data_IF_817554444025
#
_entry.id   IF_817554444025
#
_cell.length_a   1.000
_cell.length_b   1.000
_cell.length_c   1.000
_cell.angle_alpha   90.00
_cell.angle_beta   90.00
_cell.angle_gamma   90.00
#
_symmetry.space_group_name_H-M   'P 1'
#
loop_
_entity.id
_entity.type
_entity.pdbx_description
1 polymer ?
#
# COMPACT_ATOMS: atom_id res chain seq x y z
N UNK A 1 3.53 -12.17 11.46
CA UNK A 1 1.85 -12.69 11.05
C UNK A 1 1.86 -14.13 11.32
N UNK A 2 0.99 -15.08 11.33
CA UNK A 2 0.46 -16.14 11.75
C UNK A 2 -0.31 -16.55 10.35
N UNK A 3 -0.12 -17.54 9.79
CA UNK A 3 -1.36 -18.11 8.65
C UNK A 3 -1.45 -19.67 8.85
N UNK A 4 -2.78 -20.29 8.27
CA UNK A 4 -2.89 -22.04 8.43
C UNK A 4 -1.78 -22.15 7.50
N UNK A 5 -1.65 -23.30 8.36
CA UNK A 5 -0.55 -24.43 7.39
C UNK A 5 -0.81 -24.95 6.96
N UNK A 6 -1.34 -25.29 5.71
CA UNK A 6 -1.88 -25.99 4.38
C UNK A 6 -1.90 -27.58 4.45
N UNK A 7 -0.76 -27.74 5.40
CA UNK A 7 -0.27 -29.23 5.36
C UNK A 7 -0.62 -29.79 6.82
N UNK A 8 -1.00 -29.02 7.28
CA UNK A 8 -1.74 -29.50 9.13
C UNK A 8 -2.79 -30.36 8.48
N UNK A 9 -2.42 -31.76 9.47
CA UNK A 9 -3.50 -32.68 9.62
C UNK A 9 -4.27 -33.02 10.67
N UNK A 10 -3.58 -32.47 11.82
CA UNK A 10 -3.81 -32.76 12.88
C UNK A 10 -5.15 -32.07 13.37
N UNK A 11 -5.65 -32.67 14.48
CA UNK A 11 -6.75 -31.82 15.53
C UNK A 11 -6.14 -30.75 17.09
N UNK A 12 -4.54 -31.41 17.10
CA UNK A 12 -4.27 -30.49 17.96
C UNK A 12 -3.76 -28.83 17.49
N UNK A 13 -3.65 -27.99 18.16
CA UNK A 13 -3.37 -26.72 17.90
C UNK A 13 -2.18 -26.31 18.50
N UNK A 14 -1.46 -26.14 16.89
CA UNK A 14 0.46 -25.68 17.30
C UNK A 14 0.26 -24.16 16.86
N UNK A 15 1.46 -23.47 17.39
CA UNK A 15 2.17 -22.51 16.74
C UNK A 15 3.11 -22.18 17.14
N UNK A 16 3.67 -22.83 15.03
CA UNK A 16 4.72 -22.24 15.04
C UNK A 16 5.47 -20.85 14.82
N UNK A 17 6.42 -20.39 15.64
CA UNK A 17 7.15 -19.08 15.22
C UNK A 17 8.56 -19.43 14.74
N UNK A 18 9.06 -18.00 14.12
CA UNK A 18 10.12 -17.98 13.03
C UNK A 18 11.17 -17.12 14.08
N UNK A 19 12.18 -17.18 14.24
CA UNK A 19 13.38 -16.67 14.86
C UNK A 19 13.22 -14.89 14.99
N UNK A 20 12.85 -14.35 13.55
CA UNK A 20 12.29 -13.22 13.50
C UNK A 20 11.40 -12.99 13.64
N UNK A 21 10.44 -13.67 14.36
CA UNK A 21 9.83 -13.04 15.05
C UNK A 21 9.50 -12.61 16.80
N UNK A 22 10.55 -13.43 17.03
CA UNK A 22 10.84 -13.21 18.71
C UNK A 22 11.51 -11.58 18.77
N UNK A 23 11.42 -11.06 19.44
CA UNK A 23 11.96 -9.45 19.87
C UNK A 23 12.66 -9.74 20.86
N UNK A 24 12.17 -10.35 21.70
CA UNK A 24 12.86 -10.35 23.32
C UNK A 24 12.58 -11.94 23.67
N UNK A 25 12.95 -12.13 25.15
CA UNK A 25 12.84 -13.47 25.80
C UNK A 25 11.41 -12.75 26.49
N UNK A 26 10.32 -14.22 26.81
CA UNK A 26 9.32 -13.53 27.85
C UNK A 26 8.62 -15.25 28.32
N UNK A 27 8.08 -15.26 29.15
CA UNK A 27 7.33 -16.33 29.52
C UNK A 27 5.89 -16.39 29.48
N UNK A 28 5.18 -15.66 28.87
CA UNK A 28 4.15 -15.25 28.10
C UNK A 28 3.63 -15.96 26.82
N UNK A 29 2.88 -16.65 27.18
CA UNK A 29 2.04 -17.64 25.85
C UNK A 29 0.65 -17.39 25.84
N UNK A 30 0.20 -16.52 25.86
CA UNK A 30 -0.93 -16.05 25.41
C UNK A 30 -0.99 -15.63 23.97
N UNK A 31 -1.58 -15.55 23.43
CA UNK A 31 -2.13 -15.20 21.48
C UNK A 31 -2.67 -13.94 21.77
N UNK A 32 -2.25 -12.85 21.66
CA UNK A 32 -2.68 -11.50 20.85
C UNK A 32 -3.28 -11.49 19.67
N UNK A 33 -4.57 -11.12 19.44
CA UNK A 33 -5.09 -11.08 18.35
C UNK A 33 -5.26 -9.72 17.88
N UNK A 34 -4.06 -8.83 17.58
CA UNK A 34 -4.12 -7.31 16.56
C UNK A 34 -5.02 -6.71 15.51
N UNK A 35 -5.23 -8.44 14.79
CA UNK A 35 -5.48 -8.12 13.37
C UNK A 35 -6.22 -8.88 12.80
N UNK A 36 -6.79 -9.11 11.75
CA UNK A 36 -6.87 -10.55 11.18
C UNK A 36 -7.09 -10.06 9.34
N UNK A 37 -7.50 -11.05 8.54
CA UNK A 37 -7.70 -11.12 7.45
C UNK A 37 -8.89 -10.68 6.64
N UNK A 38 -9.53 -10.05 6.11
CA UNK A 38 -10.36 -9.00 5.60
C UNK A 38 -10.13 -8.89 4.17
N UNK A 39 -11.86 -8.10 3.35
CA UNK A 39 -11.50 -7.62 2.20
C UNK A 39 -11.71 -6.37 2.87
N UNK A 40 -10.24 -5.81 2.40
CA UNK A 40 -10.08 -4.04 2.72
C UNK A 40 -10.10 -3.57 1.42
N UNK A 41 -10.68 -2.26 0.83
CA UNK A 41 -10.86 -1.99 -0.14
C UNK A 41 -9.47 -0.91 -0.54
N UNK A 42 -9.09 -1.23 -1.42
CA UNK A 42 -7.98 -0.17 -2.28
C UNK A 42 -8.15 1.16 -2.73
N UNK A 43 -7.40 2.02 -2.34
CA UNK A 43 -7.08 3.58 -2.99
C UNK A 43 -6.06 4.39 -3.18
N UNK A 44 -6.38 4.88 -4.47
CA UNK A 44 -4.82 5.17 -5.31
C UNK A 44 -5.06 6.84 -3.87
N UNK A 45 -3.73 6.87 -3.65
CA UNK A 45 -3.20 7.79 -2.96
C UNK A 45 -2.16 8.87 -3.82
N UNK A 46 -2.03 9.92 -3.49
CA UNK A 46 -1.07 11.25 -4.31
C UNK A 46 0.89 10.39 -4.88
N UNK A 47 1.02 9.33 -3.35
CA UNK A 47 2.26 8.86 -3.97
C UNK A 47 2.20 8.02 -5.30
N UNK A 48 1.16 7.11 -4.78
CA UNK A 48 0.97 6.01 -5.93
C UNK A 48 0.27 6.81 -7.10
N UNK A 49 -0.18 7.92 -7.15
CA UNK A 49 -0.06 8.75 -8.86
C UNK A 49 0.89 8.67 -8.83
N UNK A 50 1.49 9.69 -8.31
CA UNK A 50 2.76 9.96 -9.48
C UNK A 50 3.68 9.43 -9.63
N UNK A 51 3.69 8.13 -8.63
CA UNK A 51 4.80 6.99 -9.05
C UNK A 51 3.74 6.24 -10.40
N UNK A 52 2.87 6.27 -11.09
CA UNK A 52 2.66 5.41 -11.59
C UNK A 52 2.59 6.19 -12.74
N UNK A 53 1.98 7.34 -12.66
CA UNK A 53 2.56 8.94 -13.60
C UNK A 53 3.61 8.38 -14.19
N UNK A 54 4.71 8.46 -13.40
CA UNK A 54 6.03 8.77 -13.78
C UNK A 54 6.56 7.42 -14.41
N UNK A 55 5.88 6.48 -14.00
CA UNK A 55 6.27 4.93 -14.80
C UNK A 55 5.40 5.08 -16.01
N UNK A 56 5.09 6.03 -16.95
CA UNK A 56 4.55 6.27 -17.96
C UNK A 56 3.03 6.09 -18.25
N UNK A 57 2.27 6.12 -17.08
CA UNK A 57 0.66 6.24 -17.51
C UNK A 57 0.16 7.47 -17.63
N UNK A 58 -0.76 7.50 -18.44
CA UNK A 58 -1.17 9.14 -19.10
C UNK A 58 -2.59 9.76 -17.96
N UNK A 59 -2.33 10.89 -17.96
CA UNK A 59 -2.94 11.83 -17.08
C UNK A 59 -4.81 11.21 -17.35
N UNK A 60 -5.38 10.84 -18.64
CA UNK A 60 -6.22 10.45 -18.59
C UNK A 60 -7.22 8.92 -18.02
N UNK A 61 -5.98 8.24 -17.81
CA UNK A 61 -6.01 6.82 -16.95
C UNK A 61 -6.59 7.49 -15.39
N UNK A 62 -6.01 8.24 -14.68
CA UNK A 62 -6.49 9.05 -13.21
C UNK A 62 -7.46 9.83 -13.50
N UNK A 63 -8.07 10.26 -14.25
CA UNK A 63 -8.88 11.17 -14.84
C UNK A 63 -10.01 10.61 -14.71
N UNK A 64 -10.01 9.51 -15.48
CA UNK A 64 -11.17 8.01 -16.15
C UNK A 64 -11.45 7.60 -14.80
N UNK A 65 -10.54 7.21 -14.17
CA UNK A 65 -10.90 6.45 -12.51
C UNK A 65 -11.57 7.36 -11.56
N UNK A 66 -11.33 8.85 -11.29
CA UNK A 66 -11.66 9.83 -10.60
C UNK A 66 -13.47 10.37 -11.46
N UNK A 67 -13.30 10.41 -12.36
CA UNK A 67 -14.93 10.48 -13.25
C UNK A 67 -15.66 9.82 -12.82
N UNK A 68 -15.31 8.33 -12.60
CA UNK A 68 -15.89 7.13 -12.80
C UNK A 68 -17.02 6.95 -10.62
N UNK A 69 -15.32 7.58 -9.98
CA UNK A 69 -15.71 7.65 -8.61
C UNK A 69 -16.71 9.09 -8.56
N UNK A 70 -16.78 10.12 -8.99
CA UNK A 70 -17.59 11.28 -9.18
C UNK A 70 -19.16 10.73 -9.38
N UNK A 71 -19.05 10.57 -10.84
CA UNK A 71 -20.26 10.48 -11.24
C UNK A 71 -21.32 9.10 -10.93
N UNK A 72 -20.73 8.11 -10.75
CA UNK A 72 -21.56 6.57 -10.86
C UNK A 72 -21.61 6.45 -9.48
N UNK A 73 -21.09 7.17 -8.15
CA UNK A 73 -21.03 6.43 -6.99
C UNK A 73 -20.72 5.57 -6.65
N UNK A 74 -20.12 4.57 -8.01
CA UNK A 74 -20.00 3.17 -7.68
C UNK A 74 -19.02 2.38 -7.07
N UNK A 75 -18.34 3.26 -6.58
CA UNK A 75 -17.01 3.09 -5.99
C UNK A 75 -16.71 3.58 -4.57
N UNK A 76 -17.59 4.64 -4.04
CA UNK A 76 -18.04 4.79 -2.90
C UNK A 76 -17.86 4.24 -1.62
N UNK A 77 -18.70 3.50 -1.81
CA UNK A 77 -19.09 2.62 -0.67
C UNK A 77 -18.68 1.22 -0.81
N UNK A 78 -17.33 0.72 -0.39
CA UNK A 78 -17.34 -0.41 -0.15
C UNK A 78 -18.07 -1.39 0.48
N UNK A 79 -18.73 -2.53 0.41
CA UNK A 79 -19.79 -3.10 0.92
C UNK A 79 -19.62 -3.56 2.26
N UNK A 80 -20.68 -3.78 2.78
CA UNK A 80 -20.60 -3.53 4.49
C UNK A 80 -19.96 -4.37 5.21
N UNK A 81 -19.71 -5.58 4.79
CA UNK A 81 -18.47 -6.58 5.06
C UNK A 81 -17.11 -6.34 4.90
N UNK A 82 -16.63 -5.19 4.58
CA UNK A 82 -15.55 -4.11 4.43
C UNK A 82 -15.35 -4.19 5.92
N UNK A 83 -16.25 -3.35 6.38
CA UNK A 83 -16.67 -2.38 7.58
C UNK A 83 -16.65 -3.63 8.71
N UNK A 84 -16.16 -4.67 8.52
CA UNK A 84 -16.87 -5.39 10.19
C UNK A 84 -15.95 -6.23 10.35
N UNK A 85 -15.69 -6.63 12.23
CA UNK A 85 -14.85 -7.30 12.63
C UNK A 85 -15.99 -8.18 12.41
N UNK A 86 -15.19 -10.23 12.70
CA UNK A 86 -16.10 -11.23 12.48
C UNK A 86 -16.44 -11.33 13.68
N UNK A 87 -15.74 -11.00 14.89
CA UNK A 87 -16.29 -11.15 16.52
C UNK A 87 -16.90 -9.61 16.76
N UNK A 88 -17.09 -8.18 16.29
CA UNK A 88 -18.23 -7.66 17.02
C UNK A 88 -19.72 -7.87 16.74
N UNK A 89 -20.31 -8.16 17.38
CA UNK A 89 -21.60 -7.93 17.50
C UNK A 89 -22.30 -6.93 16.57
N UNK A 90 -22.80 -6.82 15.05
CA UNK A 90 -22.69 -5.98 14.40
C UNK A 90 -23.98 -4.75 14.60
N UNK A 91 -23.24 -3.78 15.44
CA UNK A 91 -24.43 -2.63 15.50
C UNK A 91 -24.08 -1.58 14.42
N UNK A 92 -25.64 -1.86 14.34
CA UNK A 92 -25.97 -1.20 12.64
C UNK A 92 -25.96 0.28 12.80
N UNK A 93 -25.64 1.01 13.63
CA UNK A 93 -25.11 2.32 14.25
C UNK A 93 -23.60 2.69 13.73
N UNK A 94 -22.50 1.80 13.61
CA UNK A 94 -21.13 2.02 13.45
C UNK A 94 -21.14 1.49 12.03
N UNK A 95 -22.44 0.68 11.47
CA UNK A 95 -21.94 0.84 9.84
C UNK A 95 -22.28 1.43 9.43
N UNK A 96 -23.55 2.49 10.18
CA UNK A 96 -24.20 3.92 9.27
C UNK A 96 -23.39 5.19 9.76
N UNK A 97 -22.17 4.85 10.77
CA UNK A 97 -21.53 5.92 11.66
C UNK A 97 -20.05 5.84 10.08
N UNK A 98 -19.67 4.84 9.81
CA UNK A 98 -18.71 4.45 8.74
C UNK A 98 -19.11 5.07 7.43
N UNK A 99 -20.48 4.67 7.03
CA UNK A 99 -20.79 4.99 5.86
C UNK A 99 -21.05 6.44 5.86
N UNK A 100 -21.67 6.75 6.92
CA UNK A 100 -21.43 8.42 6.59
C UNK A 100 -20.12 9.10 6.70
N UNK A 101 -19.19 8.63 7.53
CA UNK A 101 -17.96 8.60 7.24
C UNK A 101 -17.32 8.80 5.73
N UNK A 102 -17.56 7.92 4.79
CA UNK A 102 -17.49 7.63 3.45
C UNK A 102 -17.98 8.41 2.32
N UNK A 103 -19.59 8.71 3.01
CA UNK A 103 -20.27 9.78 2.34
C UNK A 103 -19.82 11.01 2.14
N UNK A 104 -18.94 11.48 2.67
CA UNK A 104 -18.31 12.81 2.11
C UNK A 104 -17.09 12.32 1.14
N UNK A 105 -17.79 11.99 0.10
CA UNK A 105 -16.96 11.38 -1.08
C UNK A 105 -15.81 12.65 -1.25
N UNK A 106 -16.12 14.37 -1.46
CA UNK A 106 -15.37 15.51 -2.09
C UNK A 106 -13.99 15.36 -0.83
N UNK A 107 -14.60 14.75 0.02
CA UNK A 107 -13.34 15.08 1.05
C UNK A 107 -12.18 13.67 0.74
N UNK A 108 -12.64 12.81 0.09
CA UNK A 108 -11.59 11.86 0.16
C UNK A 108 -10.53 11.98 -1.38
N UNK A 109 -11.91 12.43 -2.26
CA UNK A 109 -11.29 13.17 -3.72
C UNK A 109 -10.29 14.38 -3.54
N UNK A 110 -10.46 15.24 -3.05
CA UNK A 110 -9.86 16.81 -2.47
C UNK A 110 -8.42 15.93 -2.11
N UNK A 111 -8.48 15.16 -1.39
CA UNK A 111 -6.99 14.22 -0.77
C UNK A 111 -6.70 13.58 -1.50
N UNK A 112 -7.16 13.08 -3.13
CA UNK A 112 -6.50 12.03 -4.00
C UNK A 112 -6.86 10.58 -4.09
N UNK A 113 -7.79 10.45 -2.67
CA UNK A 113 -7.86 8.95 -2.70
C UNK A 113 -8.89 8.48 -3.27
N UNK A 114 -8.97 8.20 -4.11
CA UNK A 114 -9.39 7.40 -5.13
C UNK A 114 -10.01 6.46 -5.06
N UNK A 115 -10.87 5.66 -5.00
CA UNK A 115 -11.07 4.05 -4.43
C UNK A 115 -11.31 3.66 -5.87
N UNK A 116 -10.51 2.25 -5.70
CA UNK A 116 -10.49 1.68 -7.00
C UNK A 116 -11.11 0.17 -6.87
N UNK A 117 -12.04 -0.28 -8.10
CA UNK A 117 -13.18 -1.12 -7.90
C UNK A 117 -12.91 -2.52 -7.38
N UNK A 118 -13.70 -3.14 -6.05
CA UNK A 118 -13.12 -4.42 -5.45
C UNK A 118 -13.00 -5.41 -6.22
N UNK A 119 -13.11 -5.91 -7.40
CA UNK A 119 -12.93 -6.81 -7.85
C UNK A 119 -11.52 -7.18 -8.74
N UNK A 120 -10.76 -5.62 -8.67
CA UNK A 120 -9.58 -5.53 -9.11
C UNK A 120 -8.64 -5.06 -8.29
N UNK A 121 -9.44 -4.93 -7.07
CA UNK A 121 -8.05 -4.65 -6.43
C UNK A 121 -8.16 -4.49 -4.95
N UNK A 122 -7.32 -4.81 -4.05
CA UNK A 122 -7.46 -5.13 -2.82
C UNK A 122 -6.05 -4.77 -2.20
N UNK A 123 -6.00 -4.13 -1.01
CA UNK A 123 -5.37 -4.75 0.24
C UNK A 123 -5.15 -5.60 0.81
N UNK A 124 -4.46 -6.03 0.73
CA UNK A 124 -3.82 -7.92 1.36
C UNK A 124 -2.91 -8.08 2.12
N UNK A 125 -2.80 -8.60 3.18
CA UNK A 125 -2.12 -9.07 3.93
C UNK A 125 -0.94 -10.06 3.46
N UNK A 126 0.13 -9.42 3.42
CA UNK A 126 1.43 -10.56 3.25
C UNK A 126 1.53 -11.74 4.45
N UNK A 127 1.97 -13.01 3.16
CA UNK A 127 2.24 -13.70 3.50
C UNK A 127 3.16 -14.73 3.09
N UNK A 128 3.88 -15.22 3.86
CA UNK A 128 5.45 -16.61 3.01
C UNK A 128 5.18 -17.49 2.57
N UNK A 129 5.16 -17.84 1.79
CA UNK A 129 4.91 -19.44 1.31
C UNK A 129 6.32 -20.56 1.62
N UNK A 130 5.50 -21.02 2.64
CA UNK A 130 5.57 -22.06 3.77
C UNK A 130 5.80 -23.67 2.49
N UNK A 131 5.17 -23.77 1.46
CA UNK A 131 4.77 -24.82 0.48
C UNK A 131 5.89 -25.04 -0.29
N UNK A 132 7.02 -23.95 -0.61
CA UNK A 132 7.86 -23.83 -1.53
C UNK A 132 7.48 -23.88 -2.75
N UNK A 133 6.20 -23.39 -2.94
CA UNK A 133 5.63 -23.66 -4.33
C UNK A 133 5.71 -22.65 -5.41
N UNK A 134 5.40 -21.41 -5.16
CA UNK A 134 5.68 -20.28 -6.18
C UNK A 134 7.27 -20.04 -5.94
N UNK A 135 7.53 -19.79 -7.56
CA UNK A 135 8.85 -19.13 -8.19
C UNK A 135 9.05 -17.85 -7.35
N UNK A 136 10.36 -17.37 -7.60
CA UNK A 136 10.68 -16.23 -7.51
C UNK A 136 9.99 -15.25 -9.15
N UNK A 137 9.05 -13.95 -8.06
CA UNK A 137 8.62 -13.18 -9.04
C UNK A 137 6.96 -13.83 -8.94
N UNK A 138 6.78 -14.96 -8.58
CA UNK A 138 5.16 -15.63 -8.75
C UNK A 138 4.82 -15.08 -7.27
N UNK A 139 3.50 -15.06 -7.11
CA UNK A 139 2.58 -14.86 -5.68
C UNK A 139 1.43 -15.61 -5.96
N UNK A 140 0.50 -15.99 -4.99
CA UNK A 140 -0.51 -16.54 -5.12
C UNK A 140 -1.98 -15.59 -4.39
N UNK A 141 -2.83 -14.95 -4.79
CA UNK A 141 -3.92 -14.28 -4.36
C UNK A 141 -4.76 -14.79 -4.22
N UNK A 142 -5.77 -14.80 -3.07
CA UNK A 142 -7.51 -15.11 -2.85
C UNK A 142 -7.91 -14.15 -1.95
N UNK A 143 -9.27 -13.78 -2.45
CA UNK A 143 -9.87 -12.82 -1.83
C UNK A 143 -11.31 -13.60 -1.80
N UNK A 144 -12.11 -12.78 -1.01
CA UNK A 144 -13.71 -12.77 -0.68
C UNK A 144 -14.64 -12.11 -1.79
N UNK A 145 -15.48 -12.33 -3.01
CA UNK A 145 -16.25 -11.80 -3.48
C UNK A 145 -17.32 -11.23 -2.87
N UNK A 146 -17.65 -9.61 -3.03
CA UNK A 146 -18.47 -9.19 -2.17
C UNK A 146 -19.53 -9.24 -2.98
N UNK A 147 -19.82 -9.54 -3.91
CA UNK A 147 -20.95 -9.48 -4.73
C UNK A 147 -21.91 -10.66 -4.32
N UNK A 148 -23.35 -9.90 -3.87
CA UNK A 148 -24.80 -10.42 -3.20
C UNK A 148 -24.34 -12.18 -2.86
N UNK A 149 -24.72 -11.68 -1.33
CA UNK A 149 -25.60 -12.36 -0.63
C UNK A 149 -26.47 -13.90 -0.33
N UNK A 150 -25.66 -14.72 -0.93
CA UNK A 150 -25.48 -16.26 -0.44
C UNK A 150 -25.19 -16.30 0.82
N UNK A 151 -25.50 -17.30 1.24
CA UNK A 151 -25.19 -18.06 2.27
C UNK A 151 -23.37 -18.67 2.28
N UNK A 152 -23.09 -18.73 1.45
CA UNK A 152 -21.49 -19.35 1.46
C UNK A 152 -20.87 -18.53 1.04
N UNK A 153 -19.53 -18.12 1.18
CA UNK A 153 -18.54 -17.62 1.08
C UNK A 153 -17.78 -17.94 0.15
N UNK A 154 -18.06 -16.94 -1.33
CA UNK A 154 -17.45 -17.06 -2.28
C UNK A 154 -15.95 -16.69 -2.67
N UNK A 155 -14.75 -17.19 -2.74
CA UNK A 155 -13.30 -17.04 -2.74
C UNK A 155 -12.87 -16.97 -4.52
N UNK A 156 -12.08 -16.27 -4.58
CA UNK A 156 -11.95 -15.62 -6.21
C UNK A 156 -10.01 -15.77 -6.00
N UNK A 157 -9.54 -16.33 -6.58
CA UNK A 157 -8.08 -16.45 -6.93
C UNK A 157 -7.61 -15.87 -8.54
N UNK A 158 -7.44 -14.12 -8.17
CA UNK A 158 -6.88 -13.70 -9.82
C UNK A 158 -5.20 -14.74 -10.18
N UNK A 159 -5.83 -14.54 -11.57
CA UNK A 159 -4.37 -15.14 -12.35
C UNK A 159 -3.51 -14.33 -13.29
N UNK A 160 -2.40 -13.99 -13.55
CA UNK A 160 -2.18 -13.50 -14.34
C UNK A 160 -0.82 -12.06 -13.92
N UNK A 161 -1.20 -10.99 -14.90
CA UNK A 161 -0.11 -10.03 -13.96
C UNK A 161 -0.82 -8.92 -12.93
N UNK A 162 -0.04 -8.89 -11.85
CA UNK A 162 -0.64 -7.95 -10.64
C UNK A 162 0.81 -6.71 -10.55
N UNK A 163 0.05 -6.11 -10.84
CA UNK A 163 0.78 -4.53 -9.44
C UNK A 163 0.60 -4.83 -7.88
N UNK A 164 1.69 -5.02 -7.32
CA UNK A 164 1.60 -4.79 -6.05
C UNK A 164 2.77 -4.08 -5.50
N UNK A 165 2.52 -3.07 -4.57
CA UNK A 165 3.22 -2.06 -3.53
C UNK A 165 3.00 -1.91 -2.21
N UNK A 166 3.54 -1.43 -1.60
CA UNK A 166 3.03 -1.16 0.03
C UNK A 166 2.97 0.50 0.00
N UNK A 167 2.38 0.76 0.66
CA UNK A 167 2.55 2.07 1.65
C UNK A 167 2.94 2.43 2.99
N UNK A 168 3.76 3.50 2.75
CA UNK A 168 4.13 4.63 1.76
C UNK A 168 5.18 3.69 1.24
N UNK A 169 4.92 4.60 -0.43
CA UNK A 169 6.30 3.96 -1.31
C UNK A 169 6.96 5.71 -1.71
N UNK A 170 8.08 5.46 -2.13
CA UNK A 170 8.48 6.56 -3.11
C UNK A 170 9.36 6.59 -3.71
N UNK A 171 9.98 5.47 -4.33
CA UNK A 171 10.58 5.32 -5.12
C UNK A 171 9.75 4.24 -6.48
N UNK A 172 9.95 4.42 -7.58
CA UNK A 172 9.20 4.07 -8.66
C UNK A 172 9.40 2.39 -8.77
N UNK A 173 10.88 1.95 -8.36
CA UNK A 173 10.99 0.47 -8.03
C UNK A 173 10.27 -0.51 -6.98
N UNK A 174 9.94 0.60 -5.96
CA UNK A 174 8.58 -0.21 -4.79
C UNK A 174 7.15 -0.67 -5.57
N UNK A 175 6.89 -0.16 -7.05
CA UNK A 175 5.74 -0.63 -7.57
C UNK A 175 6.53 -2.33 -8.37
N UNK A 176 6.16 -3.48 -7.73
CA UNK A 176 6.43 -4.39 -8.78
C UNK A 176 5.39 -5.21 -9.64
N UNK A 177 5.68 -5.50 -10.66
CA UNK A 177 5.03 -6.35 -11.36
C UNK A 177 4.79 -8.04 -11.26
N UNK A 178 4.36 -8.74 -10.84
CA UNK A 178 4.57 -10.24 -10.08
C UNK A 178 3.40 -10.79 -10.78
N UNK A 179 3.65 -11.98 -11.05
CA UNK A 179 2.95 -12.81 -11.76
C UNK A 179 1.74 -13.98 -10.79
N UNK A 180 0.47 -13.46 -10.93
CA UNK A 180 -0.62 -14.60 -9.47
C UNK A 180 -0.63 -16.10 -10.20
N UNK A 181 -0.11 -16.71 -9.45
CA UNK A 181 -0.05 -18.11 -10.42
C UNK A 181 -1.42 -18.80 -9.11
N UNK A 182 -2.05 -19.76 -9.74
CA UNK A 182 -2.84 -20.74 -8.61
C UNK A 182 -1.93 -21.87 -8.19
N UNK A 183 -2.31 -21.84 -6.80
CA UNK A 183 -1.47 -22.67 -6.19
C UNK A 183 -2.51 -23.61 -5.43
N UNK A 184 -2.81 -25.18 -5.59
CA UNK A 184 -4.04 -25.79 -4.75
C UNK A 184 -3.89 -26.04 -3.39
N UNK A 185 -2.76 -25.86 -3.08
CA UNK A 185 -2.02 -26.21 -1.51
C UNK A 185 -2.69 -25.16 -0.62
N UNK A 186 -2.40 -23.73 -1.13
CA UNK A 186 -3.15 -22.47 -1.08
C UNK A 186 -4.31 -22.28 -0.65
N UNK A 187 -5.11 -22.80 -1.75
CA UNK A 187 -6.58 -22.63 -1.60
C UNK A 187 -7.24 -22.54 -0.34
N UNK A 188 -7.22 -24.08 0.22
CA UNK A 188 -7.94 -24.52 1.49
C UNK A 188 -7.72 -23.14 2.94
N UNK A 189 -6.34 -22.27 3.16
CA UNK A 189 -6.51 -22.10 4.02
C UNK A 189 -5.99 -20.27 3.83
N UNK A 190 -5.74 -19.91 2.66
CA UNK A 190 -5.37 -18.37 2.88
C UNK A 190 -7.31 -17.87 2.38
N UNK A 191 -7.11 -16.30 3.02
CA UNK A 191 -8.12 -15.93 2.77
C UNK A 191 -8.02 -14.54 3.33
N UNK A 192 -8.15 -13.87 1.91
CA UNK A 192 -8.30 -12.30 2.34
C UNK A 192 -7.20 -12.11 2.14
N UNK A 193 -5.88 -12.27 1.21
CA UNK A 193 -4.17 -12.50 1.89
C UNK A 193 -3.33 -12.28 0.31
N UNK A 194 -2.54 -12.09 0.46
CA UNK A 194 -1.60 -12.68 -0.91
C UNK A 194 0.28 -13.24 -0.29
N UNK A 195 0.09 -14.71 -0.76
CA UNK A 195 1.58 -14.94 -0.34
C UNK A 195 2.35 -14.78 -1.50
N UNK A 196 4.06 -14.42 -0.86
CA UNK A 196 4.73 -14.25 -1.69
C UNK A 196 5.84 -15.30 -1.47
N UNK A 197 6.73 -15.37 -2.89
CA UNK A 197 7.45 -16.59 -3.45
C UNK A 197 8.67 -16.59 -1.65
N UNK A 198 9.20 -17.44 -1.15
CA UNK A 198 10.06 -18.06 -0.39
C UNK A 198 11.55 -18.42 -1.04
N UNK A 199 11.40 -18.31 -2.34
CA UNK A 199 12.52 -18.48 -3.60
C UNK A 199 13.14 -17.75 -4.02
N UNK A 200 14.19 -18.06 -4.05
CA UNK A 200 15.32 -16.54 -4.61
C UNK A 200 16.21 -15.71 -4.49
N UNK A 201 17.04 -15.17 -4.39
CA UNK A 201 17.37 -14.65 -3.21
C UNK A 201 17.58 -12.93 -2.22
N UNK A 202 16.17 -12.20 -3.09
CA UNK A 202 15.57 -11.07 -2.81
C UNK A 202 14.23 -11.59 -2.95
N UNK A 203 13.27 -11.57 -1.83
CA UNK A 203 12.05 -11.86 -2.19
C UNK A 203 11.01 -10.39 -1.90
N UNK A 204 9.97 -10.50 -3.63
CA UNK A 204 9.37 -9.47 -4.17
C UNK A 204 8.85 -8.43 -2.74
N UNK A 205 8.64 -9.15 -1.64
CA UNK A 205 7.99 -8.35 -0.32
C UNK A 205 9.13 -6.79 0.06
N UNK A 206 10.18 -7.41 0.15
CA UNK A 206 11.23 -6.48 0.50
C UNK A 206 12.02 -5.93 -0.43
N UNK A 207 11.56 -5.89 -1.79
CA UNK A 207 11.61 -4.87 -2.72
C UNK A 207 10.92 -3.95 -2.87
N UNK A 208 9.37 -3.89 -2.35
CA UNK A 208 9.06 -2.79 -2.25
C UNK A 208 9.43 -2.25 -0.62
N UNK A 209 10.05 -0.85 -0.65
CA UNK A 209 10.03 -0.05 0.73
C UNK A 209 11.00 -1.21 1.99
N UNK A 210 11.71 -2.18 1.50
CA UNK A 210 12.62 -2.72 2.14
C UNK A 210 11.46 -3.98 3.57
N UNK A 211 9.96 -4.10 3.10
CA UNK A 211 9.06 -4.36 4.13
C UNK A 211 9.94 -6.07 4.42
N UNK A 212 8.92 -5.92 5.88
CA UNK A 212 8.91 -7.96 6.08
C UNK A 212 7.47 -8.27 6.02
N UNK A 213 7.43 -9.22 6.63
CA UNK A 213 6.06 -10.11 6.69
C UNK A 213 5.60 -10.29 8.34
N UNK A 214 5.76 -8.97 8.97
CA UNK A 214 5.29 -8.66 10.10
C UNK A 214 3.78 -8.35 10.44
N UNK A 215 2.81 -8.38 9.01
CA UNK A 215 1.66 -7.74 9.28
C UNK A 215 1.51 -6.97 8.56
N UNK A 216 2.14 -6.17 7.26
CA UNK A 216 1.97 -5.51 6.48
C UNK A 216 1.11 -5.59 5.74
N UNK A 217 -0.09 -4.90 5.01
CA UNK A 217 -1.02 -4.88 4.03
C UNK A 217 -0.07 -4.20 2.65
N UNK A 218 -0.38 -5.15 1.57
CA UNK A 218 0.41 -4.74 0.05
C UNK A 218 -0.87 -4.71 -0.87
N UNK A 219 -0.69 -3.39 -1.02
CA UNK A 219 -1.33 -3.06 -2.24
C UNK A 219 -1.22 -3.99 -3.71
N UNK A 220 -2.02 -4.85 -4.25
CA UNK A 220 -2.35 -5.45 -5.29
C UNK A 220 -3.84 -5.13 -6.16
N UNK A 221 -2.88 -4.78 -7.20
CA UNK A 221 -4.17 -4.44 -8.32
C UNK A 221 -3.65 -5.17 -9.71
N UNK A 222 -4.71 -5.57 -10.08
CA UNK A 222 -4.67 -6.54 -11.49
C UNK A 222 -5.54 -6.75 -12.56
N UNK A 223 -5.98 -5.43 -12.58
CA UNK A 223 -6.53 -4.91 -13.73
C UNK A 223 -5.95 -4.67 -14.67
N UNK A 224 -6.11 -4.24 -15.87
CA UNK A 224 -5.28 -3.73 -17.06
C UNK A 224 -5.22 -2.10 -17.42
N UNK A 225 -5.77 -1.19 -16.92
CA UNK A 225 -6.16 0.00 -16.76
C UNK A 225 -4.37 0.73 -16.45
N UNK A 226 -3.97 0.41 -16.00
CA UNK A 226 -2.10 0.70 -15.36
C UNK A 226 -1.25 -0.48 -15.76
N UNK A 227 -0.90 0.44 -17.09
CA UNK A 227 0.30 -0.03 -17.38
C UNK A 227 1.90 0.00 -17.28
N UNK A 228 2.61 -0.81 -17.04
CA UNK A 228 4.15 -0.40 -16.56
C UNK A 228 5.29 -1.58 -17.80
N UNK A 229 5.35 -0.57 -18.44
CA UNK A 229 6.24 -1.10 -20.08
C UNK A 229 7.30 -1.63 -18.95
N UNK A 230 8.35 -1.63 -18.41
CA UNK A 230 10.10 -1.31 -17.60
C UNK A 230 9.38 -1.02 -16.29
N UNK A 231 9.77 -2.43 -15.24
CA UNK A 231 9.80 -2.34 -14.23
C UNK A 231 11.36 -1.63 -13.82
N UNK A 232 11.12 -0.56 -12.95
CA UNK A 232 12.36 -0.03 -12.37
C UNK A 232 12.94 -1.01 -11.35
N UNK A 233 14.14 -1.03 -11.50
CA UNK A 233 15.01 -2.20 -10.41
C UNK A 233 14.37 -1.10 -8.99
N UNK A 234 14.28 -1.88 -8.08
CA UNK A 234 13.95 -1.98 -6.64
C UNK A 234 15.16 -1.17 -5.78
N UNK A 235 15.36 -0.27 -5.21
CA UNK A 235 16.30 0.19 -3.89
C UNK A 235 16.78 -0.99 -3.69
N UNK A 236 18.11 -0.75 -2.55
CA UNK A 236 18.64 -1.30 -1.69
C UNK A 236 18.65 -0.97 -0.03
N UNK A 237 17.30 -0.93 0.09
CA UNK A 237 16.80 -0.52 1.60
C UNK A 237 17.94 -1.06 2.45
N UNK A 238 18.65 -0.20 2.88
CA UNK A 238 19.90 -0.57 4.31
C UNK A 238 19.17 -0.66 5.61
N UNK A 239 19.35 -1.39 6.34
CA UNK A 239 18.94 -1.54 8.11
C UNK A 239 19.60 -0.45 8.38
N UNK A 240 18.87 0.61 9.44
CA UNK A 240 19.09 1.88 10.08
C UNK A 240 20.21 1.12 11.32
N UNK A 241 21.52 1.98 11.91
CA UNK A 241 22.44 2.07 12.59
C UNK A 241 22.20 2.49 14.01
N UNK A 242 21.79 2.72 15.06
CA UNK A 242 22.13 3.64 16.53
C UNK A 242 22.10 4.80 16.35
N UNK A 243 20.99 5.97 17.45
CA UNK A 243 20.54 6.70 18.02
C UNK A 243 19.26 7.84 17.51
N UNK A 244 19.05 8.55 18.62
CA UNK A 244 17.60 8.97 18.38
C UNK A 244 17.51 10.77 17.61
N UNK A 245 17.11 10.56 16.24
CA UNK A 245 15.97 11.54 16.20
C UNK A 245 15.75 11.42 14.58
N UNK A 246 14.53 11.35 14.19
CA UNK A 246 14.14 11.09 12.84
C UNK A 246 12.54 11.74 12.72
N UNK A 247 12.59 12.13 11.25
CA UNK A 247 11.09 13.09 11.00
C UNK A 247 10.95 12.25 9.30
N UNK A 248 10.43 11.09 9.84
CA UNK A 248 9.90 10.11 8.61
C UNK A 248 9.20 11.26 7.84
N UNK A 249 8.31 12.34 8.50
CA UNK A 249 6.94 12.90 7.45
C UNK A 249 7.52 14.32 7.27
N UNK A 250 8.57 14.87 7.37
CA UNK A 250 9.63 15.64 6.58
C UNK A 250 9.77 15.14 5.47
N UNK A 251 10.65 14.21 5.14
CA UNK A 251 11.05 13.54 4.19
C UNK A 251 10.19 13.11 3.16
N UNK A 252 8.97 12.61 3.82
CA UNK A 252 8.21 11.96 2.70
C UNK A 252 7.40 13.57 2.05
N UNK A 253 7.21 14.73 2.96
CA UNK A 253 6.38 15.68 2.40
C UNK A 253 7.38 16.50 1.42
N UNK A 254 8.84 16.45 1.57
CA UNK A 254 10.38 16.96 0.58
C UNK A 254 10.15 16.50 -0.68
N UNK A 255 10.00 15.14 -0.11
CA UNK A 255 10.18 14.47 -1.52
C UNK A 255 8.59 14.63 -2.26
N UNK A 256 7.32 14.40 -1.86
CA UNK A 256 6.38 14.80 -2.69
C UNK A 256 6.56 16.13 -3.36
N UNK A 257 7.18 17.18 -2.89
CA UNK A 257 7.13 18.46 -3.80
C UNK A 257 8.01 18.30 -4.40
N UNK A 258 9.47 17.32 -4.35
CA UNK A 258 10.26 17.62 -5.54
C UNK A 258 9.83 16.46 -6.33
N UNK A 259 9.02 15.52 -6.48
CA UNK A 259 8.46 14.61 -7.36
C UNK A 259 6.99 15.34 -8.13
N UNK A 260 6.18 16.45 -7.50
CA UNK A 260 6.00 17.01 -8.77
C UNK A 260 6.44 18.19 -9.07
N UNK A 261 7.42 19.21 -8.86
CA UNK A 261 8.20 19.81 -9.52
C UNK A 261 9.38 19.66 -10.50
N UNK A 262 9.83 18.33 -9.94
CA UNK A 262 11.01 17.87 -10.85
C UNK A 262 10.75 17.17 -12.33
N UNK A 263 11.40 17.66 -13.25
CA UNK A 263 10.97 17.30 -14.55
C UNK A 263 11.24 16.08 -14.66
N UNK A 264 12.10 14.86 -14.10
CA UNK A 264 12.17 13.46 -13.85
C UNK A 264 11.24 13.18 -12.74
N UNK A 265 10.38 13.81 -12.27
CA UNK A 265 9.54 13.66 -10.99
C UNK A 265 9.82 12.54 -9.76
N UNK A 266 9.39 11.19 -9.64
CA UNK A 266 10.25 10.44 -8.46
C UNK A 266 11.15 9.81 -9.49
N UNK A 267 11.70 9.88 -10.32
CA UNK A 267 12.73 8.96 -11.07
C UNK A 267 13.67 10.40 -10.58
N UNK A 268 14.74 11.07 -10.18
CA UNK A 268 14.97 12.52 -9.93
C UNK A 268 15.86 11.88 -8.75
N UNK A 269 17.16 12.18 -9.03
CA UNK A 269 18.57 11.62 -7.81
C UNK A 269 17.60 12.23 -6.11
N UNK A 270 17.17 13.64 -6.56
CA UNK A 270 16.30 13.88 -5.22
C UNK A 270 15.59 13.19 -4.67
N UNK A 271 14.64 12.53 -5.31
CA UNK A 271 13.67 12.16 -4.81
C UNK A 271 13.94 10.75 -4.14
N UNK A 272 15.26 9.80 -5.34
CA UNK A 272 15.81 8.70 -5.05
C UNK A 272 16.69 8.82 -3.59
N UNK A 273 17.39 9.65 -3.26
CA UNK A 273 18.24 10.33 -1.88
C UNK A 273 17.00 10.21 -0.78
N UNK A 274 15.85 11.11 -1.45
CA UNK A 274 14.38 10.81 0.27
C UNK A 274 13.64 9.83 0.32
N UNK A 275 13.85 8.48 -1.01
CA UNK A 275 13.34 7.71 -0.62
C UNK A 275 14.51 6.49 0.13
N UNK A 276 15.29 6.72 0.32
CA UNK A 276 16.72 6.05 0.87
C UNK A 276 16.71 6.15 1.89
N UNK A 277 16.47 7.71 2.76
CA UNK A 277 16.63 8.02 3.73
C UNK A 277 15.58 7.77 4.73
N UNK A 278 14.03 7.63 4.23
CA UNK A 278 12.65 7.60 4.11
C UNK A 278 12.49 5.77 4.95
N UNK A 279 12.89 4.80 4.43
CA UNK A 279 13.03 3.71 4.33
C UNK A 279 13.78 3.88 5.74
N UNK A 280 14.93 4.26 6.22
CA UNK A 280 15.80 4.21 7.01
C UNK A 280 15.63 4.75 8.51
N UNK A 281 14.42 6.23 7.96
CA UNK A 281 14.12 6.60 9.06
C UNK A 281 12.59 5.87 9.49
N UNK A 282 11.72 5.28 8.74
CA UNK A 282 11.09 4.22 9.40
C UNK A 282 11.42 3.67 10.28
N UNK A 283 12.33 2.46 10.35
CA UNK A 283 13.46 1.39 10.84
C UNK A 283 14.24 2.03 12.07
N UNK A 284 14.68 3.28 12.33
CA UNK A 284 15.18 3.87 12.99
C UNK A 284 14.77 4.29 14.43
N UNK A 285 13.57 3.92 14.47
CA UNK A 285 12.32 3.78 15.52
C UNK A 285 12.95 2.45 16.13
N UNK A 286 12.97 1.63 15.47
CA UNK A 286 13.48 -0.14 16.23
C UNK A 286 14.99 -0.21 16.20
N UNK A 287 15.68 0.28 15.58
CA UNK A 287 17.05 0.33 15.55
C UNK A 287 17.70 1.38 16.43
N UNK A 288 17.59 2.11 16.87
CA UNK A 288 17.55 3.91 17.42
C UNK A 288 18.39 4.25 16.82
N UNK A 289 18.91 4.29 15.07
CA UNK A 289 19.42 5.19 14.37
C UNK A 289 19.43 6.92 14.16
N UNK A 290 20.47 7.51 13.97
CA UNK A 290 20.14 9.11 13.83
C UNK A 290 20.43 9.08 12.57
N UNK A 291 19.37 9.62 11.29
CA UNK A 291 19.63 9.95 10.41
C UNK A 291 19.80 11.50 10.44
N UNK A 292 21.19 11.73 9.95
CA UNK A 292 21.14 12.86 9.40
C UNK A 292 20.55 13.60 8.17
N UNK A 293 19.53 14.71 8.50
CA UNK A 293 18.90 15.55 7.86
C UNK A 293 19.30 16.88 7.01
N UNK A 294 20.83 16.43 7.27
CA UNK A 294 21.27 18.17 6.06
C UNK A 294 20.67 17.38 5.11
N UNK A 295 20.99 17.00 4.33
CA UNK A 295 20.83 16.98 3.10
C UNK A 295 19.25 17.00 2.64
N UNK A 296 18.15 16.38 3.71
CA UNK A 296 16.75 16.79 3.33
C UNK A 296 16.54 18.61 3.96
N UNK A 297 17.08 19.04 4.53
CA UNK A 297 17.50 20.50 4.70
C UNK A 297 17.74 21.36 3.46
N UNK A 298 18.84 20.84 3.21
CA UNK A 298 19.39 21.61 1.72
C UNK A 298 18.53 21.04 0.52
N UNK A 299 17.93 20.03 0.57
CA UNK A 299 16.90 19.98 -1.15
C UNK A 299 15.36 20.49 -0.09
N UNK A 300 15.07 21.08 1.11
CA UNK A 300 14.13 22.09 1.26
C UNK A 300 14.50 23.02 1.09
N UNK A 301 15.13 23.55 1.31
CA UNK A 301 16.24 24.70 0.76
C UNK A 301 16.25 25.08 -0.75
N UNK A 302 15.88 24.36 -1.23
CA UNK A 302 16.23 24.40 -2.95
C UNK A 302 14.48 24.15 -3.39
N UNK A 303 14.13 23.31 -3.18
CA UNK A 303 12.84 23.28 -3.68
C UNK A 303 10.89 22.86 -2.70
N UNK A 304 11.40 23.28 -1.38
CA UNK A 304 10.32 23.69 -1.17
C UNK A 304 9.95 25.20 -0.30
N UNK A 305 10.22 25.70 -0.96
CA UNK A 305 9.49 27.30 -0.87
C UNK A 305 8.51 27.91 -1.06
N UNK A 306 8.03 26.67 -1.79
CA UNK A 306 6.35 26.51 -2.49
C UNK A 306 5.77 25.62 -2.43
N UNK A 307 4.99 25.23 -2.14
CA UNK A 307 4.35 23.87 -2.07
C UNK A 307 3.04 23.98 -3.09
N UNK A 308 2.88 22.41 -3.36
CA UNK A 308 1.72 22.25 -4.54
C UNK A 308 0.41 22.74 -3.77
N UNK A 309 -0.74 22.68 -4.45
CA UNK A 309 -1.83 23.29 -3.82
C UNK A 309 -2.69 21.99 -2.85
N UNK A 310 -1.88 20.76 -3.40
CA UNK A 310 -3.31 19.51 -3.45
C UNK A 310 -2.20 19.19 -1.99
N UNK A 311 -1.07 19.56 -1.37
CA UNK A 311 -0.50 19.50 -0.34
C UNK A 311 -1.08 20.35 0.46
N UNK A 312 -1.66 21.45 0.43
CA UNK A 312 -2.20 22.32 1.14
C UNK A 312 -2.96 21.90 2.50
N UNK A 313 -2.75 21.86 3.61
CA UNK A 313 -3.51 21.78 4.57
C UNK A 313 -4.11 23.57 4.69
N UNK A 314 -5.59 23.47 5.12
CA UNK A 314 -5.87 25.22 4.84
C UNK A 314 -5.32 25.93 5.71
N UNK A 315 -4.70 26.83 5.26
CA UNK A 315 -3.90 27.68 6.20
C UNK A 315 -1.96 27.81 5.34
N UNK A 316 -2.21 28.78 4.70
CA UNK A 316 -0.52 29.70 4.44
C UNK A 316 0.58 28.87 4.18
N UNK A 317 1.19 28.16 3.16
CA UNK A 317 2.17 28.78 2.62
C UNK A 317 2.22 29.75 1.13
N UNK A 318 2.65 30.09 0.72
CA UNK A 318 2.93 30.96 -0.21
C UNK A 318 2.18 29.81 -1.87
N UNK A 319 1.67 30.18 -2.57
CA UNK A 319 1.18 28.80 -4.02
C UNK A 319 2.15 29.05 -4.74
N UNK A 320 2.37 27.73 -5.60
CA UNK A 320 2.62 27.97 -7.28
C UNK A 320 1.55 27.90 -7.86
N UNK A 321 2.52 28.41 -8.92
CA UNK A 321 1.36 28.96 -10.62
C UNK A 321 1.09 27.70 -10.60
N UNK A 322 -0.38 27.31 -11.49
CA UNK A 322 -1.17 25.62 -11.08
C UNK A 322 -0.22 24.94 -11.81
N UNK A 323 0.07 24.16 -10.77
CA UNK A 323 1.27 22.88 -10.85
C UNK A 323 0.02 22.08 -12.22
N UNK A 324 1.05 21.82 -13.56
CA UNK A 324 0.34 20.49 -14.42
C UNK A 324 1.05 18.98 -13.91
N UNK A 325 1.26 19.06 -12.52
CA UNK A 325 1.52 17.71 -12.18
C UNK A 325 -0.51 17.17 -12.34
N UNK A 326 -0.48 15.54 -11.93
CA UNK A 326 -1.70 14.85 -12.17
C UNK A 326 -2.47 15.08 -11.01
N UNK A 327 -1.54 15.11 -9.65
CA UNK A 327 -2.14 15.30 -8.27
C UNK A 327 -2.71 16.75 -8.20
N UNK A 328 -2.37 18.06 -9.02
CA UNK A 328 -3.06 19.07 -9.16
C UNK A 328 -4.04 19.12 -9.57
N UNK A 329 -3.68 18.39 -10.78
CA UNK A 329 -5.41 18.46 -11.83
C UNK A 329 -6.35 17.71 -11.32
N UNK A 330 -6.14 16.47 -10.45
CA UNK A 330 -6.87 15.70 -9.80
C UNK A 330 -7.60 16.63 -8.22
N UNK A 331 -6.83 17.04 -8.45
CA UNK A 331 -6.74 17.86 -6.33
C UNK A 331 -8.10 18.89 -7.35
N UNK A 332 -7.85 19.70 -8.13
CA UNK A 332 -8.96 20.51 -8.76
C UNK A 332 -10.10 20.12 -9.44
N UNK A 333 -10.28 19.28 -9.93
CA UNK A 333 -11.20 18.10 -10.41
C UNK A 333 -12.15 18.02 -9.26
N UNK A 334 -11.41 17.71 -8.48
CA UNK A 334 -12.46 17.37 -6.81
C UNK A 334 -12.99 17.90 -6.22
N UNK A 335 -12.29 19.67 -6.25
CA UNK A 335 -12.75 20.48 -5.46
C UNK A 335 -13.75 21.21 -6.48
N UNK A 336 -13.99 20.96 -7.98
CA UNK A 336 -15.29 21.56 -8.69
C UNK A 336 -16.40 20.73 -8.97
N UNK A 337 -16.47 19.62 -8.60
CA UNK A 337 -17.33 18.70 -8.57
C UNK A 337 -17.94 18.78 -7.30
#
# INVERSE_FOLDING_TARGET
MLSIDPESKSNEFYIKVRKSMIKFESDDWTLYVVNHSRPIPLSLNNQVIRLLSDLGNSNGVFESIQTRCIDRKEFWHPPAKCYLNPLDSVDQSVINENQQKYKNAKNFLIRNKIPLPVNEARCLFGIADETGTLKPGECFIQYRSLENSSTSEKYIVPTGTVLVTKNPCLHPGDIRKLKAVYVPKLQSCIRDGIVFSSNGHRPSFNEMTGADLGGYQYWAYWDDEFQIEEVVKPLFYSLAKKNLDTAPGIIANTHSVIADKHSDGTLSKECEECALLFARAIDARKTGENINLTSIMRLIGKYCQIYPEWMMKFGTPKMDPPSMSINEILHRKAQDA
#
